data_IF_186475541177
#
_entry.id   IF_186475541177
#
_cell.length_a   1.000
_cell.length_b   1.000
_cell.length_c   1.000
_cell.angle_alpha   90.00
_cell.angle_beta   90.00
_cell.angle_gamma   90.00
#
_symmetry.space_group_name_H-M   'P 1'
#
loop_
_entity.id
_entity.type
_entity.pdbx_description
1 polymer ?
#
# COMPACT_ATOMS: atom_id res chain seq x y z
N UNK A 1 -28.21 21.21 -18.56
CA UNK A 1 -28.31 20.66 -17.38
C UNK A 1 -26.70 20.87 -17.35
N UNK A 2 -26.66 21.40 -16.00
CA UNK A 2 -25.36 21.51 -15.63
C UNK A 2 -24.52 20.58 -15.04
N UNK A 3 -23.47 20.48 -15.56
CA UNK A 3 -22.91 19.23 -14.74
C UNK A 3 -21.85 19.54 -13.69
N UNK A 4 -22.54 19.49 -12.46
CA UNK A 4 -22.03 19.55 -11.55
C UNK A 4 -20.53 18.69 -11.37
N UNK A 5 -19.31 19.60 -11.85
CA UNK A 5 -18.01 18.61 -11.87
C UNK A 5 -17.62 19.49 -10.47
N UNK A 6 -18.43 18.85 -9.43
CA UNK A 6 -17.47 18.73 -8.27
C UNK A 6 -15.96 18.08 -8.86
N UNK A 7 -15.43 18.39 -9.11
CA UNK A 7 -14.07 17.77 -9.59
C UNK A 7 -13.40 17.48 -8.43
N UNK A 8 -14.11 16.46 -7.77
CA UNK A 8 -13.57 15.50 -6.62
C UNK A 8 -11.32 15.41 -6.92
N UNK A 9 -11.11 16.28 -6.35
CA UNK A 9 -9.62 16.36 -6.43
C UNK A 9 -9.34 14.76 -6.07
N UNK A 10 -9.16 13.70 -6.81
CA UNK A 10 -8.96 12.28 -7.29
C UNK A 10 -7.39 12.25 -6.06
N UNK A 11 -7.15 11.68 -4.82
CA UNK A 11 -5.99 11.47 -4.24
C UNK A 11 -6.08 9.80 -4.69
N UNK A 12 -4.40 9.93 -5.55
CA UNK A 12 -4.14 8.64 -5.90
C UNK A 12 -3.09 8.30 -4.29
N UNK A 13 -3.85 7.33 -4.17
CA UNK A 13 -2.63 6.02 -2.27
C UNK A 13 -1.86 5.47 -3.39
N UNK A 14 -0.59 5.05 -2.91
CA UNK A 14 0.09 4.04 -3.02
C UNK A 14 1.18 4.16 -4.77
N UNK A 15 1.44 5.73 -4.96
CA UNK A 15 2.29 5.30 -5.75
C UNK A 15 4.01 5.43 -5.92
N UNK A 16 4.59 4.86 -6.43
CA UNK A 16 5.96 4.80 -6.47
C UNK A 16 6.94 5.59 -7.34
N UNK A 17 7.42 6.36 -7.03
CA UNK A 17 8.08 7.37 -6.92
C UNK A 17 9.26 6.88 -7.15
N UNK A 18 9.82 6.93 -7.70
CA UNK A 18 11.75 6.39 -8.05
C UNK A 18 12.61 7.93 -7.32
N UNK A 19 12.20 9.08 -6.93
CA UNK A 19 12.66 9.77 -6.31
C UNK A 19 12.26 10.29 -5.03
N UNK A 20 13.68 10.25 -4.22
CA UNK A 20 15.18 10.19 -4.82
C UNK A 20 15.37 8.49 -4.80
N UNK A 21 16.51 8.95 -5.99
CA UNK A 21 17.02 7.36 -5.92
C UNK A 21 16.81 6.62 -7.05
N UNK A 22 15.56 6.85 -7.69
CA UNK A 22 15.34 5.89 -9.01
C UNK A 22 14.70 6.79 -9.48
N UNK A 23 14.94 7.94 -10.01
CA UNK A 23 14.69 9.56 -10.98
C UNK A 23 14.70 8.71 -12.45
N UNK A 24 15.20 7.82 -12.76
CA UNK A 24 14.77 6.96 -14.45
C UNK A 24 13.97 6.24 -14.30
N UNK A 25 13.18 5.85 -13.32
CA UNK A 25 11.86 5.21 -13.85
C UNK A 25 10.70 5.89 -13.46
N UNK A 26 11.11 6.82 -12.83
CA UNK A 26 9.80 8.05 -12.36
C UNK A 26 10.36 9.18 -11.50
N UNK A 27 9.66 10.07 -11.91
CA UNK A 27 10.33 11.40 -11.14
C UNK A 27 9.24 12.86 -10.84
N UNK A 28 8.96 13.31 -10.02
CA UNK A 28 8.24 14.10 -9.76
C UNK A 28 7.11 14.97 -10.67
N UNK A 29 8.24 15.21 -11.28
CA UNK A 29 7.68 16.11 -13.15
C UNK A 29 7.14 15.55 -13.54
N UNK A 30 7.44 14.30 -14.04
CA UNK A 30 6.85 12.84 -15.02
C UNK A 30 5.46 12.42 -14.24
N UNK A 31 5.97 11.79 -12.79
CA UNK A 31 4.63 11.87 -12.24
C UNK A 31 3.14 12.63 -12.31
N UNK A 32 4.04 13.93 -11.80
CA UNK A 32 2.72 15.43 -11.81
C UNK A 32 2.15 15.45 -13.34
N UNK A 33 3.21 15.85 -14.56
CA UNK A 33 2.07 14.97 -15.96
C UNK A 33 1.47 14.27 -15.92
N UNK A 34 1.30 12.99 -15.84
CA UNK A 34 0.90 11.80 -15.78
C UNK A 34 -0.55 12.01 -14.98
N UNK A 35 -0.24 12.19 -14.17
CA UNK A 35 -1.56 12.35 -12.61
C UNK A 35 -2.49 13.65 -13.35
N UNK A 36 -2.12 14.64 -13.45
CA UNK A 36 -2.89 15.68 -14.66
C UNK A 36 -3.54 15.33 -15.42
N UNK A 37 -3.14 14.57 -16.55
CA UNK A 37 -3.80 13.71 -17.67
C UNK A 37 -4.86 12.77 -17.28
N UNK A 38 -4.43 12.39 -15.93
CA UNK A 38 -5.86 11.44 -15.63
C UNK A 38 -6.78 11.86 -14.40
N UNK A 39 -6.66 13.34 -14.45
CA UNK A 39 -7.30 14.56 -13.44
C UNK A 39 -7.12 13.97 -12.06
N UNK A 40 -5.87 13.51 -11.64
CA UNK A 40 -5.38 13.91 -10.41
C UNK A 40 -4.60 14.53 -9.53
N UNK A 41 -5.16 15.50 -8.62
CA UNK A 41 -4.58 16.59 -8.05
C UNK A 41 -3.50 16.76 -6.86
N UNK A 42 -3.39 15.02 -6.47
CA UNK A 42 -2.94 14.99 -5.16
C UNK A 42 -2.21 13.15 -5.27
N UNK A 43 -1.17 13.49 -4.82
CA UNK A 43 -0.93 11.82 -4.61
C UNK A 43 0.02 11.66 -4.04
N UNK A 44 -0.20 10.52 -2.82
CA UNK A 44 0.54 9.94 -1.80
C UNK A 44 1.54 9.20 -2.33
N UNK A 45 2.39 9.43 -1.65
CA UNK A 45 4.10 8.73 -2.22
C UNK A 45 4.60 7.88 -1.55
N UNK A 46 5.25 6.64 -1.86
CA UNK A 46 5.38 5.25 -1.11
C UNK A 46 6.98 5.80 -0.29
N UNK A 47 7.37 4.97 0.71
CA UNK A 47 8.67 5.23 1.18
C UNK A 47 9.81 4.60 0.45
N UNK A 48 9.33 3.71 0.04
CA UNK A 48 10.65 2.53 -0.33
C UNK A 48 11.50 3.86 -1.92
N UNK A 49 12.17 4.45 -1.21
CA UNK A 49 12.77 5.50 -2.43
C UNK A 49 14.36 4.44 -1.25
N UNK A 50 15.43 5.49 -2.35
CA UNK A 50 16.53 5.09 -2.35
C UNK A 50 17.44 6.68 -1.72
N UNK A 51 17.82 7.39 -0.24
CA UNK A 51 17.36 6.78 0.69
C UNK A 51 15.90 6.39 1.01
N UNK A 52 15.66 5.43 1.71
CA UNK A 52 14.27 5.38 2.45
C UNK A 52 14.07 6.27 3.28
N UNK A 53 12.82 6.70 2.87
CA UNK A 53 11.83 8.02 3.97
C UNK A 53 11.47 7.57 5.25
N UNK A 54 12.85 7.43 6.18
CA UNK A 54 12.89 6.95 7.52
C UNK A 54 13.04 8.23 8.61
N UNK A 55 13.68 9.16 8.33
CA UNK A 55 13.60 10.59 8.73
C UNK A 55 13.87 11.58 8.35
N UNK A 56 13.65 12.89 8.92
CA UNK A 56 13.39 14.16 8.54
C UNK A 56 14.05 14.66 7.76
N UNK A 57 15.41 14.38 7.61
CA UNK A 57 16.11 15.19 6.29
C UNK A 57 15.68 14.38 4.79
N UNK A 58 15.02 13.59 4.89
CA UNK A 58 14.77 12.91 3.34
C UNK A 58 13.11 13.77 3.53
N UNK A 59 12.53 14.01 4.15
CA UNK A 59 11.06 14.56 4.18
C UNK A 59 11.40 15.70 3.99
N UNK A 60 11.97 16.79 4.57
CA UNK A 60 12.36 18.12 4.37
C UNK A 60 12.61 18.26 2.98
N UNK A 61 13.77 17.24 2.08
CA UNK A 61 14.44 16.90 0.84
C UNK A 61 13.08 17.23 -0.12
N UNK A 62 11.69 15.97 -0.32
CA UNK A 62 11.11 15.37 -0.59
C UNK A 62 10.23 16.85 -1.05
N UNK A 63 9.69 17.62 0.44
CA UNK A 63 8.90 18.38 0.43
C UNK A 63 9.79 19.84 -0.21
N UNK A 64 10.46 19.95 -0.19
CA UNK A 64 11.38 21.14 -1.21
C UNK A 64 11.11 20.56 -2.84
N UNK A 65 11.65 19.23 -3.58
CA UNK A 65 11.37 18.88 -4.19
C UNK A 65 10.17 19.15 -5.03
N UNK A 66 8.97 17.98 -4.57
CA UNK A 66 7.49 17.95 -4.49
C UNK A 66 6.88 19.74 -5.13
N UNK A 67 7.29 21.06 -4.08
CA UNK A 67 7.14 22.03 -4.08
C UNK A 67 7.49 22.61 -5.53
N UNK A 68 8.88 22.14 -6.16
CA UNK A 68 9.67 23.01 -7.24
C UNK A 68 9.50 21.69 -8.40
N UNK A 69 9.18 20.65 -8.51
CA UNK A 69 9.29 19.70 -9.74
C UNK A 69 7.75 19.38 -9.90
N UNK A 70 7.17 19.47 -9.07
CA UNK A 70 5.22 19.07 -9.14
C UNK A 70 4.44 19.96 -9.15
N UNK A 71 3.65 19.72 -10.36
CA UNK A 71 2.49 20.36 -10.53
C UNK A 71 1.32 20.77 -9.62
N UNK A 72 1.25 18.68 -9.50
CA UNK A 72 0.40 18.34 -8.03
C UNK A 72 0.67 18.42 -6.51
N UNK A 73 -0.32 18.26 -5.51
CA UNK A 73 0.21 17.92 -3.88
C UNK A 73 0.99 17.11 -4.14
N UNK A 74 2.11 16.73 -3.20
CA UNK A 74 2.76 15.60 -3.01
C UNK A 74 2.65 15.50 -1.69
N UNK A 75 2.31 14.17 -1.26
CA UNK A 75 2.05 14.00 0.33
C UNK A 75 2.85 12.67 0.40
N UNK A 76 4.34 13.02 1.16
CA UNK A 76 5.20 11.31 1.51
C UNK A 76 4.68 10.77 2.18
N UNK A 77 4.63 9.26 2.11
CA UNK A 77 4.86 8.36 3.52
C UNK A 77 5.88 8.20 4.16
N UNK A 78 6.10 8.17 5.35
CA UNK A 78 6.89 7.37 6.10
C UNK A 78 7.12 6.40 6.08
N UNK A 79 8.06 5.51 6.10
CA UNK A 79 8.40 4.23 6.95
C UNK A 79 7.30 3.74 8.53
N UNK A 80 7.22 2.86 8.32
CA UNK A 80 7.29 2.23 9.63
C UNK A 80 8.21 1.68 10.89
N UNK A 81 8.83 1.27 9.87
CA UNK A 81 10.34 0.38 10.21
C UNK A 81 11.52 1.01 9.71
N UNK A 82 12.66 1.46 10.49
CA UNK A 82 13.69 1.91 10.07
C UNK A 82 14.57 1.16 8.53
N UNK A 83 14.68 1.77 7.99
CA UNK A 83 15.54 0.80 6.34
C UNK A 83 14.35 0.12 5.96
N UNK A 84 12.90 -0.06 6.24
CA UNK A 84 11.61 -0.93 6.13
C UNK A 84 12.24 -2.64 6.10
N UNK A 85 13.17 -2.94 7.22
CA UNK A 85 13.36 -3.82 7.55
C UNK A 85 12.42 -5.09 8.47
N UNK A 86 11.83 -4.42 8.94
CA UNK A 86 10.88 -4.83 10.04
C UNK A 86 11.11 -5.32 11.68
N UNK A 87 11.77 -4.63 11.92
CA UNK A 87 12.81 -4.47 13.48
C UNK A 87 12.59 -3.83 14.35
N UNK A 88 13.24 -2.19 13.81
CA UNK A 88 13.08 -1.42 14.89
C UNK A 88 12.32 0.02 13.60
N UNK A 89 11.16 0.20 14.80
CA UNK A 89 10.19 1.54 14.34
C UNK A 89 10.87 2.66 14.15
N UNK A 90 10.36 3.57 13.23
CA UNK A 90 10.73 4.74 13.12
C UNK A 90 10.30 5.95 14.25
N UNK A 91 10.33 7.11 14.09
CA UNK A 91 10.09 8.39 14.89
C UNK A 91 8.76 8.91 14.19
N UNK A 92 8.37 8.29 14.74
CA UNK A 92 6.27 8.79 14.11
C UNK A 92 6.48 10.20 14.29
N UNK A 93 6.56 10.47 15.75
CA UNK A 93 6.12 11.97 16.30
C UNK A 93 7.14 12.93 15.23
N UNK A 94 8.29 12.86 15.70
CA UNK A 94 9.14 13.88 14.73
C UNK A 94 8.77 13.88 12.95
N UNK A 95 8.70 12.35 12.19
CA UNK A 95 8.14 12.67 11.50
C UNK A 95 7.02 13.21 10.83
N UNK A 96 5.89 13.08 11.39
CA UNK A 96 4.63 13.22 11.82
C UNK A 96 4.56 15.01 11.72
N UNK A 97 5.26 15.85 12.45
CA UNK A 97 5.51 17.11 13.28
C UNK A 97 5.96 17.86 11.46
N UNK A 98 6.82 16.87 10.60
CA UNK A 98 6.97 17.76 9.32
C UNK A 98 6.21 17.19 8.46
N UNK A 99 5.05 17.11 8.55
CA UNK A 99 3.81 16.28 7.73
C UNK A 99 3.35 15.70 6.97
N UNK A 100 4.23 14.11 7.43
CA UNK A 100 4.06 13.09 7.08
C UNK A 100 2.57 12.49 7.81
N UNK A 101 1.71 12.41 6.33
CA UNK A 101 0.11 11.57 6.89
C UNK A 101 -0.11 10.36 7.42
N UNK A 102 0.97 9.64 6.33
CA UNK A 102 0.59 7.98 6.94
C UNK A 102 2.23 7.43 6.76
N UNK A 103 2.21 6.27 7.72
CA UNK A 103 3.14 5.26 7.18
C UNK A 103 3.06 4.06 7.40
N UNK A 104 3.86 3.29 6.27
CA UNK A 104 3.90 1.94 5.88
C UNK A 104 4.97 1.79 5.18
N UNK A 105 5.46 0.14 5.07
CA UNK A 105 6.99 -0.18 4.81
C UNK A 105 6.52 -0.81 2.94
N UNK A 106 5.58 -0.03 2.72
CA UNK A 106 5.19 -0.04 0.78
C UNK A 106 5.25 -1.63 0.74
N UNK A 107 5.77 -2.75 -0.07
CA UNK A 107 5.29 -3.84 -0.05
C UNK A 107 5.55 -4.90 0.65
N UNK A 108 6.29 -4.42 1.65
CA UNK A 108 6.63 -5.05 2.99
C UNK A 108 5.75 -5.20 3.82
N UNK A 109 5.52 -6.58 4.62
CA UNK A 109 4.63 -6.90 5.96
C UNK A 109 5.31 -6.44 7.31
N UNK A 110 4.94 -6.17 8.24
CA UNK A 110 5.31 -6.36 9.16
C UNK A 110 5.15 -7.44 10.11
N UNK A 111 5.95 -8.58 9.73
CA UNK A 111 5.65 -9.82 9.97
C UNK A 111 5.37 -10.21 11.90
N UNK A 112 5.98 -9.46 12.21
CA UNK A 112 6.03 -9.67 14.23
C UNK A 112 4.96 -8.82 14.49
N UNK A 113 3.88 -9.85 14.86
CA UNK A 113 2.53 -8.91 15.69
C UNK A 113 3.01 -8.20 17.26
N UNK A 114 4.64 -8.71 17.64
CA UNK A 114 4.34 -7.70 18.90
C UNK A 114 5.12 -6.25 18.25
N UNK A 115 5.89 -6.33 17.65
CA UNK A 115 6.16 -4.85 16.60
C UNK A 115 4.80 -4.23 16.08
N UNK A 116 4.26 -5.04 15.45
CA UNK A 116 2.94 -4.00 14.90
C UNK A 116 1.72 -4.08 16.09
N UNK A 117 1.83 -4.52 17.10
CA UNK A 117 0.86 -4.01 18.18
C UNK A 117 1.56 -2.99 18.95
N UNK A 118 2.99 -2.77 19.04
CA UNK A 118 3.69 -1.55 19.50
C UNK A 118 3.74 0.00 18.45
N UNK A 119 3.86 -0.50 17.21
CA UNK A 119 2.97 -0.06 16.32
C UNK A 119 1.78 0.94 16.10
N UNK A 120 0.77 -0.01 16.43
CA UNK A 120 -0.44 0.48 16.58
C UNK A 120 -0.61 1.49 17.36
N UNK A 121 0.09 0.98 18.71
CA UNK A 121 -0.39 1.76 20.01
C UNK A 121 0.58 2.95 19.43
N UNK A 122 1.88 3.39 19.26
CA UNK A 122 2.46 4.57 19.48
C UNK A 122 1.65 5.76 18.14
N UNK A 123 0.80 4.73 17.04
CA UNK A 123 0.07 5.46 15.76
C UNK A 123 -1.19 5.94 16.66
N UNK A 124 -1.83 5.31 17.85
CA UNK A 124 -2.87 5.74 18.05
C UNK A 124 -2.66 7.08 18.89
N UNK A 125 -1.26 6.93 19.72
CA UNK A 125 -1.17 8.43 20.43
C UNK A 125 -0.88 9.34 20.19
N UNK A 126 -0.03 9.67 18.50
CA UNK A 126 -0.03 10.77 18.03
C UNK A 126 -0.85 10.39 16.66
N UNK A 127 -2.29 9.93 16.40
CA UNK A 127 -3.71 10.01 15.61
C UNK A 127 -3.04 9.59 13.30
N UNK A 128 -1.98 8.93 13.77
CA UNK A 128 -1.27 8.49 12.57
C UNK A 128 -1.80 7.62 11.58
N UNK A 129 -1.75 7.70 10.48
CA UNK A 129 -2.31 6.71 9.65
C UNK A 129 -1.50 5.66 9.69
N UNK A 130 -1.82 4.08 10.14
CA UNK A 130 -0.80 3.38 9.19
C UNK A 130 -1.51 2.70 8.31
N UNK A 131 -0.86 2.23 6.98
CA UNK A 131 -1.20 1.43 5.90
C UNK A 131 -0.46 0.18 5.71
N UNK A 132 -0.89 -1.01 5.49
CA UNK A 132 -0.53 -2.11 5.65
C UNK A 132 -0.76 -2.79 4.47
N UNK A 133 0.14 -3.24 3.48
CA UNK A 133 0.39 -4.19 2.95
C UNK A 133 -0.01 -5.77 3.43
N UNK A 134 -1.17 -6.42 3.61
CA UNK A 134 -1.26 -7.82 3.95
C UNK A 134 -1.01 -8.84 2.95
N UNK A 135 0.58 -9.27 3.46
CA UNK A 135 1.13 -10.84 2.62
C UNK A 135 1.55 -11.20 3.76
N UNK A 136 1.55 -12.41 4.11
CA UNK A 136 2.64 -13.17 4.58
C UNK A 136 3.44 -13.83 3.71
N UNK A 137 5.01 -13.38 3.99
CA UNK A 137 5.60 -13.80 3.77
C UNK A 137 6.34 -15.03 3.66
N UNK A 138 6.44 -15.77 4.34
CA UNK A 138 6.41 -17.52 4.27
C UNK A 138 5.67 -18.31 3.38
N UNK A 139 4.45 -17.81 3.36
CA UNK A 139 3.68 -18.13 2.48
C UNK A 139 3.49 -18.30 1.01
N UNK A 140 3.90 -16.62 1.11
CA UNK A 140 4.03 -16.16 -0.27
C UNK A 140 5.59 -15.90 -0.61
N UNK A 141 6.27 -16.27 -0.12
CA UNK A 141 7.66 -16.74 -0.64
C UNK A 141 8.44 -17.43 -2.34
N UNK A 142 8.77 -16.50 -2.80
CA UNK A 142 9.01 -17.16 -4.08
C UNK A 142 7.84 -17.37 -5.10
N UNK A 143 6.44 -17.48 -4.36
CA UNK A 143 5.41 -17.18 -5.41
C UNK A 143 5.11 -15.96 -6.78
N UNK A 144 5.19 -16.37 -7.82
CA UNK A 144 4.76 -15.27 -8.82
C UNK A 144 3.24 -14.97 -9.40
N UNK A 145 2.53 -15.82 -9.37
CA UNK A 145 1.26 -15.49 -9.36
C UNK A 145 -0.11 -16.48 -8.74
N UNK A 146 -1.07 -16.06 -8.32
CA UNK A 146 -2.06 -16.80 -7.48
C UNK A 146 -2.10 -18.25 -7.58
N UNK A 147 -2.29 -19.17 -6.55
CA UNK A 147 -2.08 -20.45 -6.46
C UNK A 147 -3.26 -21.12 -6.93
N UNK A 148 -3.30 -22.11 -7.03
CA UNK A 148 -4.84 -22.55 -8.76
C UNK A 148 -3.86 -22.94 -9.77
N UNK A 149 -5.43 -23.45 -10.68
CA UNK A 149 -5.05 -24.67 -11.36
C UNK A 149 -4.03 -23.61 -12.63
N UNK A 150 -3.86 -22.14 -12.87
CA UNK A 150 -3.29 -21.53 -13.59
C UNK A 150 -1.74 -21.60 -13.59
N UNK A 151 -0.98 -21.58 -11.97
CA UNK A 151 -0.14 -21.79 -11.65
C UNK A 151 0.61 -23.37 -12.34
N UNK A 152 -0.31 -23.98 -12.04
CA UNK A 152 -0.06 -25.46 -11.74
C UNK A 152 0.04 -25.77 -13.64
N UNK A 153 -0.68 -25.17 -13.90
CA UNK A 153 -0.51 -25.46 -15.73
C UNK A 153 0.71 -25.09 -16.51
N UNK A 154 1.11 -23.25 -15.69
CA UNK A 154 2.36 -23.26 -16.17
C UNK A 154 3.60 -23.16 -15.03
N UNK A 155 3.67 -23.96 -14.45
CA UNK A 155 4.75 -24.58 -13.70
C UNK A 155 5.23 -23.77 -12.55
N UNK A 156 3.98 -22.81 -12.57
CA UNK A 156 4.90 -21.49 -11.82
C UNK A 156 4.70 -21.62 -10.02
N UNK A 157 5.01 -20.88 -9.06
CA UNK A 157 5.09 -21.06 -7.58
C UNK A 157 3.67 -20.00 -7.63
N UNK A 158 2.60 -20.39 -6.37
CA UNK A 158 1.56 -19.82 -6.25
C UNK A 158 1.76 -18.83 -4.89
N UNK A 159 1.02 -17.49 -4.88
CA UNK A 159 1.12 -17.00 -3.57
C UNK A 159 -0.61 -17.43 -3.13
N UNK A 160 -0.66 -18.46 -2.49
CA UNK A 160 -2.20 -19.01 -1.60
C UNK A 160 -2.54 -17.22 -1.12
N UNK A 161 -4.16 -17.88 -1.09
CA UNK A 161 -4.97 -16.48 -0.54
C UNK A 161 -4.99 -16.39 1.00
N UNK A 162 -4.24 -17.36 1.74
CA UNK A 162 -4.33 -17.42 2.94
C UNK A 162 -3.44 -16.45 3.49
N UNK A 163 -2.01 -16.13 2.72
CA UNK A 163 -1.10 -15.32 2.85
C UNK A 163 -1.21 -13.32 3.50
N UNK A 164 -2.64 -13.11 2.18
CA UNK A 164 -3.18 -12.43 2.78
C UNK A 164 -4.30 -12.30 3.78
N UNK A 165 -5.14 -13.60 3.78
CA UNK A 165 -5.91 -13.42 5.14
C UNK A 165 -5.59 -13.57 6.42
N UNK A 166 -4.31 -14.15 7.07
CA UNK A 166 -3.40 -14.26 8.20
C UNK A 166 -3.58 -13.02 8.87
N UNK A 167 -2.93 -12.09 7.69
CA UNK A 167 -2.23 -10.73 8.08
C UNK A 167 -3.03 -9.90 8.61
N UNK A 168 -4.23 -9.66 7.78
CA UNK A 168 -5.61 -9.28 7.81
C UNK A 168 -6.03 -9.26 9.50
N UNK A 169 -6.62 -10.35 9.39
CA UNK A 169 -7.07 -11.48 10.39
C UNK A 169 -6.38 -10.49 11.78
N UNK A 170 -4.70 -10.59 11.89
CA UNK A 170 -4.08 -10.49 12.67
C UNK A 170 -4.30 -8.87 13.02
N UNK A 171 -4.09 -8.46 12.15
CA UNK A 171 -4.09 -6.80 12.12
C UNK A 171 -5.34 -5.92 13.12
N UNK A 172 -6.63 -6.80 12.05
CA UNK A 172 -8.10 -6.41 12.57
C UNK A 172 -7.93 -6.80 14.00
N UNK A 173 -7.50 -7.74 14.73
CA UNK A 173 -7.66 -8.34 15.71
C UNK A 173 -7.11 -7.35 16.44
N UNK A 174 -5.69 -7.01 16.39
CA UNK A 174 -4.83 -6.07 17.00
C UNK A 174 -5.61 -4.84 17.11
N UNK A 175 -6.49 -4.76 16.07
CA UNK A 175 -6.59 -3.26 15.61
C UNK A 175 -7.86 -2.68 16.83
N UNK A 176 -8.44 -4.01 17.13
CA UNK A 176 -9.96 -4.01 17.83
C UNK A 176 -9.56 -3.34 19.47
N UNK A 177 -8.38 -4.01 19.96
CA UNK A 177 -8.12 -3.67 21.10
C UNK A 177 -7.13 -1.97 21.17
N UNK A 178 -6.72 -2.06 20.26
CA UNK A 178 -5.62 -0.45 20.38
C UNK A 178 -6.87 0.76 19.50
N UNK A 179 -7.31 0.46 18.35
CA UNK A 179 -8.18 1.19 17.56
C UNK A 179 -7.60 2.61 17.08
N UNK A 180 -6.08 2.52 16.79
CA UNK A 180 -5.70 3.52 15.59
C UNK A 180 -6.39 3.73 14.39
N UNK A 181 -5.54 4.48 13.72
CA UNK A 181 -6.41 4.63 11.75
C UNK A 181 -5.53 3.80 11.77
N UNK A 182 -6.01 2.94 10.63
CA UNK A 182 -5.65 1.88 9.88
C UNK A 182 -6.06 1.72 8.63
N UNK A 183 -5.72 1.34 7.53
CA UNK A 183 -6.20 0.94 5.79
C UNK A 183 -4.96 0.11 5.68
N UNK A 184 -6.19 -1.07 5.45
CA UNK A 184 -5.50 -2.25 4.94
C UNK A 184 -5.51 -1.90 3.22
N UNK A 185 -4.21 -2.41 2.31
CA UNK A 185 -3.78 -1.46 0.86
C UNK A 185 -3.99 -2.92 0.55
N UNK A 186 -5.07 -2.88 -0.69
CA UNK A 186 -4.26 -3.46 -1.94
C UNK A 186 -5.42 -5.15 -1.71
N UNK A 187 -6.09 -5.27 -1.38
CA UNK A 187 -7.09 -6.30 -1.35
C UNK A 187 -7.13 -6.63 -2.51
N UNK A 188 -7.34 -8.00 -2.35
CA UNK A 188 -6.74 -8.97 -3.96
C UNK A 188 -7.90 -10.84 -3.74
N UNK A 189 -8.31 -11.11 -2.52
CA UNK A 189 -9.11 -12.10 -2.11
C UNK A 189 -10.21 -12.38 -1.59
N UNK A 190 -10.84 -12.64 -2.42
CA UNK A 190 -12.68 -13.27 -1.76
C UNK A 190 -12.71 -13.03 -0.10
N UNK A 191 -11.84 -14.48 0.14
CA UNK A 191 -12.06 -14.54 1.42
C UNK A 191 -11.35 -13.48 2.25
N UNK A 192 -10.32 -12.60 2.03
CA UNK A 192 -9.84 -11.36 3.01
C UNK A 192 -11.41 -10.64 2.48
N UNK A 193 -11.96 -10.22 1.73
CA UNK A 193 -13.27 -9.63 1.61
C UNK A 193 -14.30 -9.81 2.66
N UNK A 194 -14.41 -11.07 2.87
CA UNK A 194 -15.34 -11.98 3.82
C UNK A 194 -15.17 -11.10 5.47
N UNK A 195 -13.85 -11.25 5.56
CA UNK A 195 -13.57 -10.97 6.97
C UNK A 195 -13.53 -9.48 7.12
N UNK A 196 -13.24 -9.08 5.97
CA UNK A 196 -13.42 -7.20 5.82
C UNK A 196 -14.80 -6.93 6.08
N UNK A 197 -15.62 -7.56 6.09
CA UNK A 197 -17.55 -7.62 5.99
C UNK A 197 -17.49 -7.58 7.13
N UNK A 198 -17.61 -8.33 7.72
CA UNK A 198 -17.72 -9.37 9.04
C UNK A 198 -17.20 -8.09 9.82
N UNK A 199 -15.74 -7.99 9.97
CA UNK A 199 -15.26 -7.24 10.69
C UNK A 199 -15.61 -5.47 11.15
N UNK A 200 -16.04 -4.74 9.91
CA UNK A 200 -16.65 -3.52 9.71
C UNK A 200 -17.27 -3.04 10.79
N UNK A 201 -18.41 -3.79 11.06
CA UNK A 201 -18.97 -3.81 12.05
C UNK A 201 -18.51 -3.69 13.57
N UNK A 202 -17.77 -4.29 13.73
CA UNK A 202 -16.81 -4.05 15.28
C UNK A 202 -15.23 -2.78 15.22
N UNK A 203 -14.89 -2.73 13.83
CA UNK A 203 -13.38 -2.07 14.15
C UNK A 203 -13.81 -1.21 13.23
N UNK A 204 -13.72 0.39 13.25
CA UNK A 204 -13.39 1.18 11.73
C UNK A 204 -11.74 1.28 10.96
N UNK A 205 -11.75 0.99 9.98
CA UNK A 205 -10.80 1.17 9.43
C UNK A 205 -10.95 1.30 7.65
N UNK A 206 -10.04 1.56 6.69
CA UNK A 206 -10.53 1.78 5.72
C UNK A 206 -9.74 0.60 4.95
N UNK A 207 -9.86 0.26 3.17
CA UNK A 207 -9.27 -0.34 2.52
C UNK A 207 -9.30 -0.23 1.39
N UNK A 208 -8.46 -0.84 0.08
CA UNK A 208 -8.45 -0.45 -0.99
C UNK A 208 -8.23 -1.56 -1.86
N UNK A 209 -8.56 -1.57 -3.32
CA UNK A 209 -7.99 -2.56 -4.30
C UNK A 209 -7.30 -1.72 -5.04
N UNK A 210 -6.50 -2.50 -6.12
CA UNK A 210 -6.00 -1.99 -6.98
C UNK A 210 -6.97 -2.20 -8.31
N UNK A 211 -6.76 -1.35 -9.42
CA UNK A 211 -7.47 -0.90 -10.42
C UNK A 211 -6.92 -2.00 -11.23
N UNK A 212 -6.27 -3.00 -11.06
CA UNK A 212 -5.81 -4.26 -12.14
C UNK A 212 -6.34 -5.33 -11.50
N UNK A 213 -6.76 -5.33 -10.13
CA UNK A 213 -7.52 -6.45 -9.66
C UNK A 213 -8.69 -6.60 -9.63
N UNK A 214 -9.24 -5.09 -10.22
CA UNK A 214 -10.37 -4.98 -10.22
C UNK A 214 -10.52 -5.48 -12.01
N UNK A 215 -9.95 -4.43 -12.76
CA UNK A 215 -9.98 -4.82 -14.48
C UNK A 215 -9.76 -6.33 -14.82
N UNK A 216 -9.04 -7.00 -13.79
CA UNK A 216 -8.32 -8.20 -14.77
C UNK A 216 -8.51 -9.27 -13.62
N UNK A 217 -7.99 -10.42 -13.93
CA UNK A 217 -7.56 -11.73 -13.44
C UNK A 217 -6.81 -12.83 -13.85
N UNK A 218 -6.48 -13.78 -12.96
CA UNK A 218 -5.76 -14.86 -13.13
C UNK A 218 -5.59 -15.28 -14.74
N UNK A 219 -6.59 -15.19 -15.77
CA UNK A 219 -6.98 -16.20 -16.88
C UNK A 219 -6.17 -14.89 -17.66
N UNK A 220 -6.28 -13.71 -17.39
CA UNK A 220 -5.39 -12.51 -18.22
C UNK A 220 -4.09 -12.80 -18.70
N UNK A 221 -3.48 -13.68 -17.52
CA UNK A 221 -1.89 -14.04 -17.28
C UNK A 221 -1.68 -14.78 -18.69
N UNK A 222 -2.47 -15.52 -19.32
CA UNK A 222 -1.95 -15.91 -21.03
C UNK A 222 -0.99 -16.70 -20.55
N UNK A 223 0.05 -17.05 -21.39
CA UNK A 223 1.40 -17.74 -21.86
C UNK A 223 2.55 -16.54 -21.14
N UNK A 224 2.35 -16.56 -19.94
CA UNK A 224 3.62 -16.57 -19.32
C UNK A 224 3.82 -14.42 -19.59
N UNK A 225 2.86 -13.57 -19.21
CA UNK A 225 2.92 -12.29 -19.58
C UNK A 225 3.72 -11.43 -18.18
N UNK A 226 4.82 -11.26 -18.34
CA UNK A 226 5.51 -10.86 -16.92
C UNK A 226 5.00 -9.88 -16.83
N UNK A 227 4.46 -8.63 -17.22
CA UNK A 227 3.82 -7.70 -16.90
C UNK A 227 2.87 -7.52 -16.21
N UNK A 228 2.16 -8.62 -16.41
CA UNK A 228 0.72 -9.55 -14.96
C UNK A 228 1.77 -10.05 -13.77
N UNK A 229 2.88 -10.25 -13.57
CA UNK A 229 3.61 -10.55 -12.41
C UNK A 229 3.09 -8.89 -11.24
N UNK A 230 1.98 -9.19 -10.65
CA UNK A 230 1.47 -8.13 -9.74
C UNK A 230 1.71 -8.36 -8.31
N UNK A 231 1.97 -7.57 -7.26
CA UNK A 231 2.08 -7.70 -5.82
C UNK A 231 0.69 -6.76 -4.98
N UNK A 232 -0.47 -7.51 -4.97
CA UNK A 232 -1.05 -9.09 -4.42
C UNK A 232 -1.17 -9.45 -6.27
N UNK A 233 -0.99 -10.49 -6.44
CA UNK A 233 -1.09 -11.24 -7.62
C UNK A 233 -2.95 -10.88 -8.02
N UNK A 234 -2.85 -11.33 -9.23
CA UNK A 234 -4.21 -10.97 -10.38
C UNK A 234 -4.64 -12.87 -9.64
N UNK A 235 -5.95 -12.90 -9.22
CA UNK A 235 -7.04 -13.97 -8.61
C UNK A 235 -8.33 -13.96 -9.59
N UNK A 236 -9.17 -15.24 -9.36
CA UNK A 236 -10.03 -15.22 -10.09
C UNK A 236 -10.97 -13.69 -9.34
N UNK A 237 -11.79 -13.48 -10.21
CA UNK A 237 -12.65 -12.21 -9.99
C UNK A 237 -13.09 -11.42 -8.89
N UNK A 238 -12.26 -10.56 -8.35
CA UNK A 238 -13.02 -9.62 -7.19
C UNK A 238 -14.55 -9.38 -7.38
N UNK A 239 -14.48 -8.65 -9.04
CA UNK A 239 -15.91 -8.04 -9.14
C UNK A 239 -17.33 -8.96 -9.03
N UNK A 240 -17.22 -10.49 -9.03
CA UNK A 240 -18.52 -11.38 -8.73
C UNK A 240 -18.55 -11.53 -7.02
N UNK A 241 -17.99 -10.37 -6.38
CA UNK A 241 -18.28 -10.54 -5.21
C UNK A 241 -19.23 -9.51 -4.82
#
# INVERSE_FOLDING_TARGET
TPMNSSAASDVYKRQFVGEPGYEYKENFRTLSNAALAGGVTSVVTMPNTDPIIDNVSIVDFLKRRGRDKSRINIFPCASLTKNIEGNNMTEFGLLQSKGIIAFTDGIKTIQNPRLMSRIMNSAKDIGCLIMQHAEDYELAKNGMINSGIIASKLGLSGIPEIAERILIERDLTLLEKVKCRYHISQLSSQKSIEVIKHRKEIVKFTSGVSINNLSLNENDIGDFRTFLKLSPPLRLSLIHI
#
